data_IF_884635183095
#
_entry.id   IF_884635183095
#
_cell.length_a   1.000
_cell.length_b   1.000
_cell.length_c   1.000
_cell.angle_alpha   90.00
_cell.angle_beta   90.00
_cell.angle_gamma   90.00
#
_symmetry.space_group_name_H-M   'P 1'
#
loop_
_entity.id
_entity.type
_entity.pdbx_description
1 polymer ?
#
# COMPACT_ATOMS: atom_id res chain seq x y z
N UNK A 1 5.04 -12.10 -13.36
CA UNK A 1 5.35 -10.63 -14.02
C UNK A 1 3.82 -10.67 -14.25
N UNK A 2 3.45 -9.25 -13.53
CA UNK A 2 1.80 -8.82 -13.77
C UNK A 2 1.92 -7.08 -14.23
N UNK A 3 1.98 -6.96 -15.34
CA UNK A 3 1.53 -5.38 -16.02
C UNK A 3 0.32 -4.52 -16.22
N UNK A 4 -0.12 -3.63 -15.68
CA UNK A 4 -1.35 -3.02 -16.04
C UNK A 4 -1.16 -1.52 -16.32
N UNK A 5 -1.99 -1.05 -16.44
CA UNK A 5 -1.59 0.52 -17.06
C UNK A 5 -2.63 1.45 -15.81
N UNK A 6 -3.82 1.61 -15.71
CA UNK A 6 -4.46 1.56 -14.40
C UNK A 6 -5.47 0.43 -14.41
N UNK A 7 -6.14 0.47 -13.21
CA UNK A 7 -7.20 -0.32 -12.60
C UNK A 7 -6.85 -1.38 -13.21
N UNK A 8 -5.72 -2.52 -12.07
CA UNK A 8 -5.07 -3.43 -12.48
C UNK A 8 -4.88 -4.40 -11.16
N UNK A 9 -4.67 -5.95 -10.75
CA UNK A 9 -3.78 -5.71 -9.86
C UNK A 9 -4.27 -5.75 -8.58
N UNK A 10 -5.91 -6.79 -8.30
CA UNK A 10 -6.48 -6.92 -7.27
C UNK A 10 -7.35 -5.50 -6.50
N UNK A 11 -7.32 -4.36 -7.63
CA UNK A 11 -7.92 -3.21 -7.77
C UNK A 11 -9.53 -3.27 -8.15
N UNK A 12 -10.10 -2.72 -7.13
CA UNK A 12 -11.46 -2.43 -7.60
C UNK A 12 -12.24 -0.87 -7.82
N UNK A 13 -13.61 -1.10 -8.31
CA UNK A 13 -14.33 0.33 -8.29
C UNK A 13 -15.60 0.22 -8.49
N UNK A 14 -16.51 1.01 -8.15
CA UNK A 14 -18.02 1.49 -6.92
C UNK A 14 -18.65 0.02 -6.83
N UNK A 15 -18.90 -0.16 -5.74
CA UNK A 15 -19.75 -1.40 -5.20
C UNK A 15 -19.08 -2.65 -5.31
N UNK A 16 -17.77 -3.30 -6.10
CA UNK A 16 -17.59 -4.23 -6.12
C UNK A 16 -16.20 -4.77 -5.29
N UNK A 17 -15.41 -6.16 -5.04
CA UNK A 17 -14.76 -6.40 -4.40
C UNK A 17 -13.63 -6.95 -5.72
N UNK A 18 -12.21 -6.59 -5.42
CA UNK A 18 -11.02 -6.50 -6.09
C UNK A 18 -10.00 -7.34 -5.13
N UNK A 19 -9.58 -8.38 -5.50
CA UNK A 19 -8.72 -9.40 -5.29
C UNK A 19 -7.71 -9.83 -6.17
N UNK A 20 -6.26 -9.97 -5.96
CA UNK A 20 -5.40 -10.74 -6.37
C UNK A 20 -4.57 -11.55 -5.23
N UNK A 21 -4.61 -13.10 -5.36
CA UNK A 21 -3.94 -13.76 -4.72
C UNK A 21 -2.66 -14.30 -5.51
N UNK A 22 -1.51 -14.23 -4.83
CA UNK A 22 -0.22 -14.89 -5.43
C UNK A 22 0.25 -15.61 -4.36
N UNK A 23 0.63 -17.00 -4.59
CA UNK A 23 1.28 -18.04 -3.48
C UNK A 23 2.65 -18.09 -3.81
N UNK A 24 3.36 -17.95 -4.79
CA UNK A 24 4.74 -18.91 -4.74
C UNK A 24 5.18 -17.68 -6.45
N UNK A 25 6.77 -17.22 -5.94
CA UNK A 25 6.96 -16.20 -7.19
C UNK A 25 8.38 -15.89 -6.56
N UNK A 26 9.15 -15.13 -8.00
CA UNK A 26 9.69 -14.22 -7.78
C UNK A 26 9.35 -13.11 -8.66
N UNK A 27 8.08 -12.36 -8.46
CA UNK A 27 7.55 -11.52 -9.11
C UNK A 27 7.45 -10.17 -9.17
N UNK A 28 7.08 -9.66 -10.12
CA UNK A 28 6.88 -8.06 -10.51
C UNK A 28 5.43 -7.60 -10.83
N UNK A 29 5.25 -6.94 -10.09
CA UNK A 29 4.50 -6.29 -10.06
C UNK A 29 4.11 -4.80 -10.67
N UNK A 30 3.91 -4.62 -11.85
CA UNK A 30 4.17 -2.93 -12.65
C UNK A 30 2.66 -2.42 -13.13
N UNK A 31 2.58 -1.33 -12.40
CA UNK A 31 1.23 -0.14 -12.77
C UNK A 31 1.36 0.62 -12.98
N UNK A 32 0.85 1.92 -13.41
CA UNK A 32 0.75 3.20 -13.45
C UNK A 32 -0.49 3.78 -12.16
N UNK A 33 -1.40 3.45 -11.97
CA UNK A 33 -2.58 3.54 -11.07
C UNK A 33 -3.70 2.69 -10.91
N UNK A 34 -4.37 3.08 -9.32
CA UNK A 34 -5.03 2.62 -9.02
C UNK A 34 -5.15 1.07 -9.24
N UNK A 35 -3.83 0.31 -8.25
CA UNK A 35 -3.44 -1.21 -8.41
C UNK A 35 -2.95 -1.43 -7.09
N UNK A 36 -2.93 -2.81 -7.28
CA UNK A 36 -2.03 -3.56 -5.94
C UNK A 36 -2.18 -3.40 -4.99
N UNK A 37 -4.06 -4.27 -4.45
CA UNK A 37 -4.69 -3.73 -3.88
C UNK A 37 -5.71 -2.19 -3.42
N UNK A 38 -5.44 -1.65 -4.16
CA UNK A 38 -6.27 -0.10 -4.42
C UNK A 38 -7.64 -0.28 -4.40
N UNK A 39 -8.50 0.12 -3.82
CA UNK A 39 -10.03 0.39 -3.38
C UNK A 39 -10.39 1.79 -4.05
N UNK A 40 -11.22 2.12 -4.80
CA UNK A 40 -11.65 3.15 -4.91
C UNK A 40 -13.48 3.82 -5.20
N UNK A 41 -13.75 4.19 -4.62
CA UNK A 41 -15.30 5.07 -4.65
C UNK A 41 -16.29 3.66 -3.74
N UNK A 42 -16.25 3.65 -2.55
CA UNK A 42 -17.41 2.97 -1.85
C UNK A 42 -17.14 0.85 -2.35
N UNK A 43 -15.73 0.65 -2.04
CA UNK A 43 -15.43 -0.68 -2.54
C UNK A 43 -14.14 -1.21 -1.55
N UNK A 44 -14.15 -2.29 -1.61
CA UNK A 44 -13.20 -3.62 -0.98
C UNK A 44 -11.84 -3.67 -2.18
N UNK A 45 -10.54 -3.97 -1.91
CA UNK A 45 -9.76 -4.04 -2.78
C UNK A 45 -8.47 -5.22 -2.03
N UNK A 46 -8.44 -5.73 -2.46
CA UNK A 46 -6.75 -6.63 -1.76
C UNK A 46 -5.75 -7.36 -2.47
N UNK A 47 -4.75 -7.28 -2.34
CA UNK A 47 -3.88 -7.92 -2.92
C UNK A 47 -3.20 -8.97 -1.90
N UNK A 48 -3.09 -10.15 -2.10
CA UNK A 48 -2.15 -11.46 -1.03
C UNK A 48 -1.25 -12.00 -2.00
N UNK A 49 -0.14 -11.51 -1.11
CA UNK A 49 1.30 -12.32 -1.89
C UNK A 49 1.87 -13.45 -0.59
N UNK A 50 2.05 -14.83 -1.13
CA UNK A 50 2.16 -15.43 -0.15
C UNK A 50 4.28 -15.47 0.04
N UNK A 51 4.42 -15.20 -0.59
CA UNK A 51 6.14 -16.14 -0.56
C UNK A 51 6.32 -15.40 -2.01
N UNK A 52 7.61 -14.99 -1.81
CA UNK A 52 8.80 -14.27 -3.15
C UNK A 52 9.68 -13.20 -2.46
N UNK A 53 10.24 -12.98 -3.85
CA UNK A 53 11.40 -11.73 -3.56
C UNK A 53 10.42 -10.76 -4.72
N UNK A 54 9.67 -9.89 -4.22
CA UNK A 54 8.96 -9.55 -5.40
C UNK A 54 9.10 -7.79 -5.86
N UNK A 55 9.21 -7.57 -6.40
CA UNK A 55 9.14 -5.85 -6.55
C UNK A 55 7.50 -5.06 -7.32
N UNK A 56 7.26 -4.27 -6.55
CA UNK A 56 5.88 -3.44 -6.63
C UNK A 56 6.09 -2.17 -6.84
N UNK A 57 5.64 -1.91 -8.06
CA UNK A 57 6.10 -0.89 -9.02
C UNK A 57 4.50 0.28 -9.23
N UNK A 58 4.80 1.03 -8.85
CA UNK A 58 3.23 2.31 -9.53
C UNK A 58 3.50 3.46 -9.10
N UNK A 59 2.74 4.57 -9.92
CA UNK A 59 2.99 5.98 -9.57
C UNK A 59 1.87 6.09 -8.67
N UNK A 60 0.71 5.93 -8.29
CA UNK A 60 0.03 5.71 -7.69
C UNK A 60 -1.44 5.92 -7.41
N UNK A 61 -2.32 6.06 -6.31
CA UNK A 61 -3.46 4.97 -5.48
C UNK A 61 -3.30 3.52 -5.73
N UNK A 62 -2.60 3.01 -4.68
CA UNK A 62 -1.58 1.68 -5.16
C UNK A 62 -0.97 1.17 -3.61
N UNK A 63 -0.73 0.01 -3.90
CA UNK A 63 -0.01 -1.07 -2.60
C UNK A 63 -1.09 -0.48 -1.55
N UNK A 64 -1.98 -0.98 -1.67
CA UNK A 64 -3.10 -0.75 -0.51
C UNK A 64 -3.55 0.04 -0.11
N UNK A 65 -3.95 1.36 -1.15
CA UNK A 65 -4.65 2.86 -0.73
C UNK A 65 -6.25 2.57 -0.73
N UNK A 66 -6.58 2.72 0.39
CA UNK A 66 -8.27 3.36 0.17
C UNK A 66 -8.37 4.63 -0.42
N UNK A 67 -9.17 4.46 -1.60
CA UNK A 67 -9.51 5.48 -2.09
C UNK A 67 -11.15 6.13 -2.09
N UNK A 68 -11.71 7.49 -1.50
CA UNK A 68 -13.14 7.77 -1.77
C UNK A 68 -14.23 6.73 -1.01
N UNK A 69 -14.12 6.72 0.47
CA UNK A 69 -14.83 5.43 1.47
C UNK A 69 -14.81 4.41 0.82
N UNK A 70 -13.48 4.22 0.14
CA UNK A 70 -13.13 2.65 0.18
C UNK A 70 -11.74 2.04 0.93
N UNK A 71 -11.85 0.48 0.75
CA UNK A 71 -10.54 0.06 1.72
C UNK A 71 -9.74 -0.34 0.81
N UNK A 72 -8.41 -0.49 0.66
CA UNK A 72 -7.28 -1.35 -0.12
C UNK A 72 -6.56 -1.85 0.98
N UNK A 73 -5.89 -2.86 0.45
CA UNK A 73 -4.94 -3.84 1.30
C UNK A 73 -4.26 -4.30 0.70
N UNK A 74 -3.20 -4.24 0.83
CA UNK A 74 -1.81 -4.88 -0.09
C UNK A 74 -1.07 -5.56 1.17
N UNK A 75 -1.22 -7.05 1.06
CA UNK A 75 -0.52 -7.98 2.39
C UNK A 75 0.78 -8.78 1.76
N UNK A 76 1.69 -8.77 2.28
CA UNK A 76 2.60 -9.54 1.41
C UNK A 76 3.09 -10.17 2.76
N UNK A 77 3.32 -11.82 3.03
CA UNK A 77 3.52 -12.58 3.90
C UNK A 77 5.08 -12.83 4.24
N UNK A 78 5.71 -12.82 2.80
CA UNK A 78 7.27 -13.04 2.99
C UNK A 78 8.19 -12.50 2.07
N UNK A 79 9.65 -12.19 2.19
CA UNK A 79 10.07 -12.14 1.04
C UNK A 79 11.39 -11.34 1.24
N UNK A 80 11.82 -10.79 0.58
CA UNK A 80 12.46 -9.23 0.59
C UNK A 80 12.34 -8.75 -0.67
N UNK A 81 11.56 -7.80 -0.21
CA UNK A 81 10.53 -7.16 -1.25
C UNK A 81 10.62 -5.72 -1.36
N UNK A 82 10.56 -4.90 -2.56
CA UNK A 82 10.97 -3.56 -3.00
C UNK A 82 9.39 -3.07 -3.16
N UNK A 83 8.86 -1.98 -2.58
CA UNK A 83 8.04 -1.14 -2.66
C UNK A 83 8.60 0.27 -3.31
N UNK A 84 8.05 0.40 -4.34
CA UNK A 84 8.41 1.73 -5.02
C UNK A 84 7.18 2.01 -5.54
N UNK A 85 7.01 3.58 -5.68
CA UNK A 85 5.54 4.09 -5.72
C UNK A 85 5.92 5.94 -5.48
N UNK A 86 5.39 6.76 -6.79
CA UNK A 86 5.47 7.97 -6.25
C UNK A 86 4.90 8.97 -5.07
N UNK A 87 3.33 8.73 -5.06
CA UNK A 87 2.26 9.03 -3.81
C UNK A 87 1.14 8.13 -4.35
N UNK A 88 0.93 8.78 -2.61
CA UNK A 88 -0.85 8.14 -2.59
C UNK A 88 -1.07 6.28 -2.33
N UNK A 89 0.01 5.90 -1.82
CA UNK A 89 0.49 4.53 -1.79
C UNK A 89 0.98 3.85 0.03
N UNK A 90 1.37 3.07 -0.65
CA UNK A 90 1.88 1.86 0.83
C UNK A 90 0.91 2.31 2.36
N UNK A 91 0.04 1.54 2.05
CA UNK A 91 -1.36 1.59 3.19
C UNK A 91 -1.63 3.18 3.28
N UNK A 92 -1.78 3.96 2.54
CA UNK A 92 -2.55 5.89 1.88
C UNK A 92 -3.78 5.42 2.00
N UNK A 93 -4.73 5.77 3.17
CA UNK A 93 -5.89 6.62 3.40
C UNK A 93 -6.26 7.92 2.66
N UNK A 94 -6.87 7.96 1.81
CA UNK A 94 -7.20 9.61 1.03
C UNK A 94 -8.65 9.15 0.75
N UNK A 95 -9.57 10.73 1.28
CA UNK A 95 -10.89 11.11 0.46
C UNK A 95 -11.72 10.24 1.49
N UNK A 96 -11.79 9.73 2.91
CA UNK A 96 -12.12 9.21 3.39
C UNK A 96 -12.05 7.55 3.41
N UNK A 97 -10.86 6.83 3.06
CA UNK A 97 -10.70 6.32 2.53
C UNK A 97 -9.45 5.07 3.55
N UNK A 98 -9.79 3.80 3.67
CA UNK A 98 -8.78 3.01 4.70
C UNK A 98 -7.74 2.79 3.97
N UNK A 99 -6.28 2.85 4.07
CA UNK A 99 -5.14 2.30 3.61
C UNK A 99 -4.78 1.66 4.41
N UNK A 100 -3.50 0.11 3.79
CA UNK A 100 -3.29 -0.63 4.94
C UNK A 100 -2.15 -1.31 3.60
N UNK A 101 -1.18 -1.36 4.14
CA UNK A 101 -0.12 -2.59 3.46
C UNK A 101 0.48 -3.14 4.75
N UNK A 102 0.74 -4.31 4.68
CA UNK A 102 1.30 -5.16 6.08
C UNK A 102 2.50 -6.06 4.89
N UNK A 103 3.35 -5.94 5.25
CA UNK A 103 4.39 -7.12 5.27
C UNK A 103 4.94 -7.66 6.52
N UNK A 104 4.75 -9.36 6.67
CA UNK A 104 4.78 -9.67 7.62
C UNK A 104 6.76 -10.16 8.26
N UNK A 105 7.03 -10.25 7.08
CA UNK A 105 8.61 -10.71 7.22
C UNK A 105 9.53 -10.53 5.67
N UNK A 106 10.66 -9.92 6.19
CA UNK A 106 12.08 -10.14 4.91
C UNK A 106 13.02 -9.07 5.37
N UNK A 107 13.75 -8.43 3.98
CA UNK A 107 14.59 -7.33 4.26
C UNK A 107 14.06 -6.34 3.26
N UNK A 108 13.39 -5.48 3.45
CA UNK A 108 12.49 -5.22 2.39
C UNK A 108 12.62 -3.73 2.08
N UNK A 109 12.18 -2.85 1.26
CA UNK A 109 12.63 -1.59 0.50
C UNK A 109 11.27 -0.73 0.42
N UNK A 110 11.50 -0.15 1.08
CA UNK A 110 10.18 1.60 0.99
C UNK A 110 10.69 2.56 0.41
N UNK A 111 10.22 2.82 -0.94
CA UNK A 111 11.30 3.67 -1.80
C UNK A 111 9.30 4.78 -2.31
N UNK A 112 9.52 6.11 -2.00
CA UNK A 112 8.59 7.11 -2.02
C UNK A 112 8.70 8.15 -2.93
N UNK A 113 8.61 9.01 -4.17
CA UNK A 113 8.77 10.42 -3.92
C UNK A 113 8.23 11.39 -3.01
N UNK A 114 7.10 11.48 -3.16
CA UNK A 114 6.15 12.38 -2.32
C UNK A 114 5.81 11.79 -0.38
N UNK A 115 6.47 12.61 -0.18
CA UNK A 115 6.39 12.12 1.59
C UNK A 115 5.18 12.15 2.23
N UNK A 116 4.40 13.39 1.86
CA UNK A 116 3.26 14.09 2.07
C UNK A 116 2.03 13.26 2.24
N UNK A 117 2.14 12.26 1.43
CA UNK A 117 0.76 11.42 1.32
C UNK A 117 1.01 10.24 1.10
N UNK A 118 1.80 9.20 1.29
CA UNK A 118 2.51 7.95 1.31
C UNK A 118 2.50 7.46 2.64
N UNK A 119 3.01 6.02 2.73
CA UNK A 119 3.80 5.57 3.82
C UNK A 119 2.58 5.70 5.59
N UNK A 120 1.61 5.26 5.26
CA UNK A 120 0.60 5.03 6.57
C UNK A 120 -0.33 6.61 6.33
N UNK A 121 -0.71 7.22 4.94
CA UNK A 121 -1.04 8.42 5.24
C UNK A 121 -2.65 8.55 5.53
N UNK A 122 -3.25 9.36 6.03
CA UNK A 122 -4.88 9.75 6.87
C UNK A 122 -5.41 10.79 6.80
N UNK A 123 -5.82 11.42 6.04
CA UNK A 123 -6.14 12.75 6.16
C UNK A 123 -8.04 13.28 6.66
N UNK A 124 -8.43 14.25 7.42
CA UNK A 124 -9.47 15.09 7.12
C UNK A 124 -9.89 15.03 5.84
N UNK A 125 -11.13 14.92 5.61
CA UNK A 125 -11.91 15.22 4.10
C UNK A 125 -13.59 15.08 4.42
N UNK A 126 -14.30 15.98 3.97
CA UNK A 126 -15.74 15.61 4.35
C UNK A 126 -16.42 15.26 5.11
N UNK A 127 -16.21 16.00 6.40
CA UNK A 127 -15.88 16.22 7.77
C UNK A 127 -16.11 14.42 8.50
N UNK A 128 -15.33 13.51 7.51
CA UNK A 128 -14.91 12.49 8.05
C UNK A 128 -13.44 12.39 7.86
N UNK A 129 -12.85 11.24 8.33
CA UNK A 129 -11.20 11.19 8.10
C UNK A 129 -10.85 9.73 7.50
N UNK A 130 -10.10 9.73 6.80
CA UNK A 130 -8.88 8.58 6.03
C UNK A 130 -8.33 7.96 7.36
N UNK A 131 -8.13 6.90 6.69
CA UNK A 131 -7.18 5.92 7.95
C UNK A 131 -5.82 5.55 6.97
N UNK A 132 -4.64 5.36 7.68
CA UNK A 132 -3.52 5.14 6.66
C UNK A 132 -2.65 4.46 7.93
N UNK A 133 -1.75 2.86 7.07
CA UNK A 133 -1.46 2.08 8.08
C UNK A 133 -0.41 1.80 7.10
N UNK A 134 0.91 1.59 7.66
CA UNK A 134 1.69 0.76 6.91
C UNK A 134 2.52 0.22 8.71
N UNK A 135 2.41 -1.20 7.77
CA UNK A 135 2.91 -2.38 8.90
C UNK A 135 4.06 -3.27 7.99
N UNK A 136 5.40 -3.13 9.08
CA UNK A 136 6.35 -3.86 8.63
C UNK A 136 6.59 -4.86 9.53
N UNK A 137 6.56 -6.25 9.79
CA UNK A 137 6.52 -6.78 11.14
C UNK A 137 7.81 -7.35 11.59
N UNK A 138 8.77 -7.70 10.56
CA UNK A 138 10.39 -7.98 10.78
C UNK A 138 10.95 -7.42 9.72
N UNK A 139 12.49 -7.45 9.96
CA UNK A 139 13.31 -7.60 9.32
C UNK A 139 14.44 -6.39 9.46
N UNK A 140 15.14 -6.36 8.55
CA UNK A 140 15.95 -5.01 8.52
C UNK A 140 15.93 -4.26 7.40
N UNK A 141 14.70 -3.02 7.32
CA UNK A 141 14.48 -2.74 6.40
C UNK A 141 15.02 -1.22 6.21
N UNK A 142 14.81 -1.05 4.87
CA UNK A 142 15.38 -0.09 4.09
C UNK A 142 13.95 1.21 3.62
N UNK A 143 14.32 2.28 4.05
CA UNK A 143 13.16 3.12 3.95
C UNK A 143 14.25 4.77 3.24
N UNK A 144 13.21 5.17 1.73
CA UNK A 144 13.67 6.09 1.29
C UNK A 144 12.12 7.12 1.27
N UNK A 145 11.85 7.75 2.78
CA UNK A 145 10.86 8.35 2.78
C UNK A 145 10.55 8.57 4.52
N UNK A 146 9.25 8.34 4.84
CA UNK A 146 9.32 8.84 5.87
C UNK A 146 9.51 8.02 7.13
N UNK A 147 9.36 6.71 6.65
CA UNK A 147 9.86 5.89 7.24
C UNK A 147 10.91 5.22 8.25
N UNK A 148 12.02 4.59 9.07
CA UNK A 148 12.96 4.13 9.36
C UNK A 148 12.88 2.65 10.14
N UNK A 149 13.79 1.61 9.56
CA UNK A 149 14.29 0.98 10.13
C UNK A 149 13.75 0.90 11.75
N UNK A 150 13.07 -0.45 12.46
CA UNK A 150 13.04 -0.64 13.75
C UNK A 150 12.11 0.45 14.71
N UNK A 151 11.74 1.34 13.77
CA UNK A 151 11.24 2.54 14.28
C UNK A 151 9.46 2.49 13.65
N UNK A 152 8.65 3.73 14.46
CA UNK A 152 7.24 4.08 14.11
C UNK A 152 7.55 5.52 14.03
N UNK A 153 6.52 5.60 12.86
CA UNK A 153 6.27 7.23 12.60
C UNK A 153 4.94 7.86 12.27
N UNK A 154 4.60 8.78 12.15
CA UNK A 154 3.52 9.22 12.00
C UNK A 154 3.91 10.39 10.88
N UNK A 155 2.69 9.91 9.48
CA UNK A 155 3.33 10.92 8.47
C UNK A 155 2.26 12.48 8.88
N UNK A 156 2.57 13.86 8.33
CA UNK A 156 2.15 14.57 8.38
C UNK A 156 0.39 14.93 8.26
N UNK A 157 -0.45 14.00 8.57
CA UNK A 157 -1.78 13.58 8.25
C UNK A 157 -1.92 13.37 10.28
N UNK A 158 -3.69 13.21 9.78
CA UNK A 158 -4.18 12.80 11.24
C UNK A 158 -4.48 11.82 11.74
N UNK A 159 -4.49 10.70 11.18
CA UNK A 159 -4.68 9.32 11.42
C UNK A 159 -3.75 8.47 10.28
N UNK A 160 -3.10 9.02 10.71
CA UNK A 160 -1.80 8.11 10.09
C UNK A 160 -0.56 7.64 10.67
N UNK A 161 -0.40 6.27 10.65
CA UNK A 161 0.70 5.69 11.34
C UNK A 161 1.94 4.69 10.39
N UNK A 162 2.87 4.46 10.22
CA UNK A 162 3.79 3.20 10.25
C UNK A 162 4.21 2.84 11.26
N UNK A 163 4.63 1.69 11.27
CA UNK A 163 5.54 1.24 12.02
C UNK A 163 6.39 -0.17 11.56
N UNK A 164 7.25 -0.11 11.97
CA UNK A 164 8.53 -1.14 11.78
C UNK A 164 9.19 -1.98 13.01
N UNK A 165 9.54 -3.30 13.23
CA UNK A 165 10.12 -4.13 13.91
C UNK A 165 10.75 -5.07 13.97
#
# INVERSE_FOLDING_TARGET
VYTSDIFGQGSSYWFSLGTLLDVEGNDKYVSFQYAQGAGTHLCLAILEDESGNDVYISHGVSQGCGHDLALGMLWDKSGNDNYVSESLSQGAGSANGFGILADESGNDGYYIQVKANTQGYGNPRRDYGSVGILLDLSGRDGYDGNGADSAWWTTPSKWGVGIDR
#
